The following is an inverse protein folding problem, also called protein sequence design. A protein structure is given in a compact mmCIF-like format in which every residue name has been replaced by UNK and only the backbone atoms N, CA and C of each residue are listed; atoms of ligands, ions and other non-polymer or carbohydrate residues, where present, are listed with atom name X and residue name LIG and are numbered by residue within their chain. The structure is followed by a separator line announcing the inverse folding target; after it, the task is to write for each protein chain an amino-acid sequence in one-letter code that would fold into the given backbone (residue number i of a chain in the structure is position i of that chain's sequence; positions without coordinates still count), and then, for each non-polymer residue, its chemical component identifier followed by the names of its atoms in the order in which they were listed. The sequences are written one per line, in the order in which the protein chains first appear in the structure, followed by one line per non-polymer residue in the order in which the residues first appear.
data_IF_791281546572
#
_entry.id   IF_791281546572
#
_cell.length_a   1.000
_cell.length_b   1.000
_cell.length_c   1.000
_cell.angle_alpha   90.00
_cell.angle_beta   90.00
_cell.angle_gamma   90.00
#
_symmetry.space_group_name_H-M   'P 1'
#
loop_
_entity.id
_entity.type
_entity.pdbx_description
1 polymer ?
#
# COMPACT_ATOMS: atom_id res chain seq x y z
N UNK A 1 38.90 33.58 -11.95
CA UNK A 1 38.31 33.37 -11.05
C UNK A 1 36.70 33.10 -11.43
N UNK A 2 36.47 34.16 -12.17
CA UNK A 2 34.56 34.84 -12.30
C UNK A 2 34.46 33.67 -13.45
N UNK A 3 35.03 33.10 -14.37
CA UNK A 3 34.82 32.61 -15.56
C UNK A 3 34.79 31.15 -14.77
N UNK A 4 35.27 30.49 -14.28
CA UNK A 4 35.04 29.17 -13.41
C UNK A 4 33.93 29.14 -12.67
N UNK A 5 33.93 29.86 -11.94
CA UNK A 5 32.41 30.02 -11.27
C UNK A 5 31.23 30.03 -11.89
N UNK A 6 31.10 31.35 -13.18
CA UNK A 6 30.07 30.91 -13.89
C UNK A 6 29.69 29.35 -14.60
N UNK A 7 31.15 28.62 -15.02
CA UNK A 7 31.15 27.15 -15.63
C UNK A 7 30.21 26.90 -14.77
N UNK A 8 30.92 26.76 -13.86
CA UNK A 8 30.19 25.58 -12.60
C UNK A 8 28.83 25.93 -11.88
N UNK A 9 28.43 27.16 -12.11
CA UNK A 9 27.09 27.42 -11.82
C UNK A 9 26.07 26.89 -13.07
N UNK A 10 25.97 27.44 -14.10
CA UNK A 10 26.09 26.72 -15.48
C UNK A 10 25.96 25.18 -15.29
N UNK A 11 27.06 24.92 -15.22
CA UNK A 11 27.08 22.97 -15.19
C UNK A 11 25.94 22.63 -14.10
N UNK A 12 26.01 23.18 -12.66
CA UNK A 12 24.79 22.78 -11.69
C UNK A 12 23.96 23.09 -12.13
N UNK A 13 23.71 24.53 -12.51
CA UNK A 13 22.22 24.56 -13.06
C UNK A 13 21.51 23.72 -14.37
N UNK A 14 22.20 23.05 -15.30
CA UNK A 14 22.15 22.27 -16.23
C UNK A 14 21.58 20.73 -15.50
N UNK A 15 22.76 20.33 -14.69
CA UNK A 15 22.22 18.93 -14.11
C UNK A 15 21.07 18.70 -12.79
N UNK A 16 20.95 19.88 -12.72
CA UNK A 16 19.84 20.15 -11.57
C UNK A 16 18.41 20.10 -12.74
N UNK A 17 18.32 20.54 -13.54
CA UNK A 17 17.24 21.05 -14.13
C UNK A 17 17.13 19.66 -14.77
N UNK A 18 18.19 19.11 -16.09
CA UNK A 18 17.72 17.90 -16.70
C UNK A 18 17.80 16.20 -15.34
N UNK A 19 18.25 16.61 -14.41
CA UNK A 19 17.92 15.50 -13.03
C UNK A 19 15.93 15.79 -12.75
N UNK A 20 15.95 16.75 -12.52
CA UNK A 20 14.30 17.34 -12.01
C UNK A 20 13.62 17.11 -13.53
N UNK A 21 13.78 16.94 -14.85
CA UNK A 21 13.03 16.66 -16.06
C UNK A 21 13.55 15.33 -15.98
N UNK A 22 13.96 14.45 -15.66
CA UNK A 22 13.72 12.95 -16.03
C UNK A 22 13.42 12.95 -14.61
N UNK A 23 13.21 13.27 -13.63
CA UNK A 23 12.95 12.72 -12.50
C UNK A 23 10.70 12.75 -12.61
N UNK A 24 10.63 13.87 -13.45
CA UNK A 24 9.03 14.42 -13.60
C UNK A 24 8.70 13.14 -14.39
N UNK A 25 9.69 13.05 -15.71
CA UNK A 25 9.22 12.04 -16.36
C UNK A 25 8.92 10.53 -15.75
N UNK A 26 10.04 10.47 -15.22
CA UNK A 26 9.23 9.25 -14.54
C UNK A 26 8.68 8.78 -13.55
N UNK A 27 8.16 9.58 -12.57
CA UNK A 27 7.10 9.92 -11.81
C UNK A 27 6.19 9.73 -12.95
N UNK A 28 5.70 10.74 -13.61
CA UNK A 28 4.79 10.76 -14.91
C UNK A 28 4.25 9.20 -14.96
N UNK A 29 5.50 8.55 -16.01
CA UNK A 29 5.58 7.31 -16.34
C UNK A 29 4.60 6.63 -15.62
N UNK A 30 5.53 6.60 -14.05
CA UNK A 30 5.36 5.44 -12.87
C UNK A 30 3.75 5.95 -12.51
N UNK A 31 3.20 7.40 -12.39
CA UNK A 31 1.69 7.33 -12.55
C UNK A 31 0.62 6.70 -13.21
N UNK A 32 1.08 6.94 -14.61
CA UNK A 32 0.10 6.97 -15.89
C UNK A 32 0.21 5.08 -16.26
N UNK A 33 1.01 4.58 -16.11
CA UNK A 33 1.06 3.33 -16.31
C UNK A 33 0.60 2.18 -14.97
N UNK A 34 0.84 2.85 -13.70
CA UNK A 34 0.67 1.67 -12.34
C UNK A 34 -0.81 2.25 -11.96
N UNK A 35 -0.87 3.71 -12.28
CA UNK A 35 -2.44 3.72 -11.70
C UNK A 35 -3.29 2.63 -12.49
N UNK A 36 -3.10 3.10 -13.76
CA UNK A 36 -4.08 1.81 -14.65
C UNK A 36 -3.66 0.44 -14.31
N UNK A 37 -2.50 0.19 -13.64
CA UNK A 37 -3.14 -1.25 -12.76
C UNK A 37 -3.64 -1.61 -11.59
N UNK A 38 -4.10 -0.39 -10.95
CA UNK A 38 -5.02 -0.51 -10.25
C UNK A 38 -6.28 -1.09 -10.53
N UNK A 39 -7.05 -1.94 -10.17
CA UNK A 39 -7.95 -2.73 -10.97
C UNK A 39 -9.34 -1.89 -10.08
N UNK A 40 -9.88 -1.53 -10.58
CA UNK A 40 -11.78 -0.97 -9.94
C UNK A 40 -12.09 -1.57 -8.76
N UNK A 41 -12.69 -1.48 -8.09
CA UNK A 41 -13.52 -2.16 -6.99
C UNK A 41 -14.90 -2.17 -7.10
N UNK A 42 -15.74 -2.63 -6.85
CA UNK A 42 -17.40 -2.66 -6.80
C UNK A 42 -17.86 -3.21 -7.74
N UNK A 43 -19.18 -3.37 -8.03
CA UNK A 43 -20.38 -3.95 -8.33
C UNK A 43 -19.74 -3.79 -10.10
N UNK A 44 -19.10 -3.01 -11.07
CA UNK A 44 -19.15 -2.94 -12.13
C UNK A 44 -17.73 -3.89 -12.18
N UNK A 45 -16.60 -4.50 -11.20
CA UNK A 45 -15.27 -4.67 -11.69
C UNK A 45 -15.60 -6.17 -12.23
N UNK A 46 -14.18 -6.18 -13.17
CA UNK A 46 -14.43 -7.26 -14.17
C UNK A 46 -13.61 -8.30 -13.18
N UNK A 47 -13.30 -8.67 -11.85
CA UNK A 47 -12.56 -9.88 -11.20
C UNK A 47 -13.71 -9.49 -9.95
N UNK A 48 -14.36 -10.54 -9.33
CA UNK A 48 -15.19 -10.65 -8.05
C UNK A 48 -14.68 -11.04 -7.17
N UNK A 49 -13.90 -10.95 -6.29
CA UNK A 49 -13.16 -10.94 -5.07
C UNK A 49 -13.90 -11.31 -3.90
N UNK A 50 -15.22 -10.81 -3.94
CA UNK A 50 -16.12 -11.50 -2.60
C UNK A 50 -17.51 -11.05 -2.90
N UNK A 51 -18.30 -11.57 -2.64
CA UNK A 51 -19.87 -11.60 -2.72
C UNK A 51 -20.24 -10.03 -2.50
N UNK A 52 -19.94 -9.33 -1.39
CA UNK A 52 -20.26 -8.13 -0.76
C UNK A 52 -19.98 -7.17 -1.99
N UNK A 53 -18.65 -7.23 -2.72
CA UNK A 53 -17.93 -6.58 -3.78
C UNK A 53 -19.07 -6.31 -4.52
N UNK A 54 -19.54 -7.53 -4.95
CA UNK A 54 -20.45 -7.72 -6.12
C UNK A 54 -22.08 -7.17 -5.64
N UNK A 55 -22.19 -7.02 -4.51
CA UNK A 55 -23.41 -6.45 -3.74
C UNK A 55 -23.28 -4.62 -3.93
N UNK A 56 -22.15 -4.44 -4.02
CA UNK A 56 -22.13 -2.97 -3.85
C UNK A 56 -21.50 -2.62 -2.53
N UNK A 57 -21.50 -3.21 -1.20
CA UNK A 57 -20.86 -3.05 0.08
C UNK A 57 -19.25 -2.59 0.24
N UNK A 58 -19.10 -1.52 0.78
CA UNK A 58 -17.76 -1.28 1.00
C UNK A 58 -16.90 -2.48 1.72
N UNK A 59 -15.44 -2.13 1.24
CA UNK A 59 -14.51 -3.44 1.95
C UNK A 59 -14.36 -3.02 3.72
N UNK A 60 -15.35 -4.02 4.11
CA UNK A 60 -14.80 -4.25 5.96
C UNK A 60 -13.77 -4.93 6.11
N UNK A 61 -12.79 -4.19 6.27
CA UNK A 61 -11.58 -4.05 6.98
C UNK A 61 -11.86 -5.29 8.13
N UNK A 62 -11.99 -6.51 8.66
CA UNK A 62 -12.20 -7.29 10.06
C UNK A 62 -10.89 -6.64 11.14
N UNK A 63 -11.30 -6.07 12.40
CA UNK A 63 -9.78 -5.80 13.33
C UNK A 63 -8.97 -6.98 13.67
N UNK A 64 -8.08 -6.92 14.02
CA UNK A 64 -6.91 -8.05 14.50
C UNK A 64 -7.76 -8.46 15.46
N UNK A 65 -8.38 -8.13 16.10
CA UNK A 65 -9.10 -9.30 17.33
C UNK A 65 -10.26 -9.36 17.45
N UNK A 66 -10.98 -9.39 16.13
CA UNK A 66 -12.31 -10.12 15.73
C UNK A 66 -11.96 -11.37 15.11
N UNK A 67 -12.95 -12.30 15.48
CA UNK A 67 -12.41 -13.66 15.63
C UNK A 67 -13.04 -14.11 13.91
N UNK A 68 -11.82 -14.51 13.28
CA UNK A 68 -11.78 -15.11 12.33
C UNK A 68 -13.00 -16.18 11.64
N UNK A 69 -13.57 -16.24 11.69
CA UNK A 69 -14.65 -17.10 10.59
C UNK A 69 -15.79 -17.24 11.77
N UNK A 70 -16.56 -18.78 11.61
CA UNK A 70 -17.67 -18.54 12.90
C UNK A 70 -17.44 -19.23 14.42
N UNK A 71 -16.32 -19.27 14.38
CA UNK A 71 -15.83 -19.67 15.75
C UNK A 71 -14.83 -18.44 15.95
N UNK A 72 -15.05 -18.76 17.49
CA UNK A 72 -13.56 -17.39 17.90
C UNK A 72 -12.76 -18.40 18.19
N UNK A 73 -11.78 -18.23 16.93
CA UNK A 73 -10.34 -18.93 17.31
C UNK A 73 -9.31 -18.51 19.04
N UNK A 74 -9.94 -17.34 19.29
CA UNK A 74 -9.34 -16.96 20.40
C UNK A 74 -9.37 -17.28 21.81
N UNK A 75 -10.99 -17.88 21.65
CA UNK A 75 -11.44 -18.63 22.54
C UNK A 75 -12.05 -20.52 22.46
N UNK A 76 -10.57 -20.73 22.33
CA UNK A 76 -10.82 -22.29 21.99
C UNK A 76 -10.35 -23.10 23.62
N UNK A 77 -10.90 -23.94 23.87
CA UNK A 77 -11.01 -24.85 25.29
C UNK A 77 -9.09 -25.33 25.29
N UNK A 78 -7.96 -25.41 23.96
CA UNK A 78 -6.87 -25.66 24.28
C UNK A 78 -6.15 -24.59 24.55
N UNK A 79 -6.65 -23.59 23.98
CA UNK A 79 -6.00 -22.09 24.29
C UNK A 79 -6.30 -21.51 25.99
N UNK A 80 -7.42 -21.70 26.52
CA UNK A 80 -7.61 -21.30 27.54
C UNK A 80 -6.94 -22.58 28.58
N UNK A 81 -6.86 -23.60 28.44
CA UNK A 81 -6.01 -24.39 29.26
C UNK A 81 -4.90 -24.25 29.10
N UNK A 82 -3.87 -23.95 28.11
CA UNK A 82 -2.66 -23.28 28.24
C UNK A 82 -2.28 -21.84 29.02
N UNK A 83 -3.26 -20.90 28.87
CA UNK A 83 -3.55 -19.75 29.86
C UNK A 83 -3.26 -20.07 31.22
N UNK A 84 -4.27 -20.91 31.36
CA UNK A 84 -4.03 -21.42 32.99
C UNK A 84 -2.95 -22.22 33.41
N UNK A 85 -2.68 -22.88 31.80
CA UNK A 85 -1.07 -23.46 33.30
C UNK A 85 -0.12 -22.55 32.85
N UNK A 86 -0.50 -21.30 32.30
CA UNK A 86 0.94 -20.52 32.52
C UNK A 86 0.67 -19.23 33.90
N UNK A 87 -0.73 -19.18 33.99
CA UNK A 87 -1.20 -18.00 35.30
C UNK A 87 -0.78 -19.12 36.82
N UNK A 88 -0.61 -20.40 36.97
CA UNK A 88 -0.49 -21.36 38.15
C UNK A 88 0.98 -22.07 37.77
N UNK A 89 1.89 -21.15 36.97
CA UNK A 89 3.28 -21.38 37.20
C UNK A 89 3.75 -20.23 37.56
#
# INVERSE_FOLDING_TARGET
MSDLLRLVLGALQGFTVSSLFVLALFIGFCVLFNLRKLKPRGRGARVVRNLDERLGAPPRYIPPHVPRGPVDQLDTPELQEAQQRKRSA
#
